data_IF_957677142880
#
_entry.id   IF_957677142880
#
_cell.length_a   1.000
_cell.length_b   1.000
_cell.length_c   1.000
_cell.angle_alpha   90.00
_cell.angle_beta   90.00
_cell.angle_gamma   90.00
#
_symmetry.space_group_name_H-M   'P 1'
#
loop_
_entity.id
_entity.type
_entity.pdbx_description
1 polymer ?
#
# COMPACT_ATOMS: atom_id res chain seq x y z
N UNK A 1 24.03 12.16 -11.33
CA UNK A 1 23.33 10.56 -12.63
C UNK A 1 23.48 9.57 -12.29
N UNK A 2 24.74 9.12 -11.58
CA UNK A 2 24.27 7.95 -10.80
C UNK A 2 23.33 7.53 -9.62
N UNK A 3 23.15 8.36 -8.79
CA UNK A 3 21.87 8.12 -8.40
C UNK A 3 20.23 7.79 -8.56
N UNK A 4 20.39 8.95 -9.34
CA UNK A 4 18.97 8.74 -10.09
C UNK A 4 18.95 6.94 -11.13
N UNK A 5 19.94 7.04 -11.55
CA UNK A 5 20.08 5.46 -12.30
C UNK A 5 20.11 4.14 -11.15
N UNK A 6 20.86 4.70 -10.24
CA UNK A 6 20.31 3.40 -9.06
C UNK A 6 18.97 3.20 -8.42
N UNK A 7 18.22 4.58 -8.37
CA UNK A 7 17.11 4.39 -7.66
C UNK A 7 16.48 4.21 -8.58
N UNK A 8 16.31 4.50 -10.68
CA UNK A 8 15.49 3.69 -11.39
C UNK A 8 15.65 2.37 -11.45
N UNK A 9 16.73 2.11 -11.16
CA UNK A 9 17.18 0.49 -11.62
C UNK A 9 16.57 -0.33 -10.44
N UNK A 10 16.87 -0.08 -8.75
CA UNK A 10 16.75 -0.86 -7.76
C UNK A 10 15.05 -0.72 -7.26
N UNK A 11 15.20 0.69 -6.92
CA UNK A 11 13.89 1.18 -6.11
C UNK A 11 12.78 1.19 -6.75
N UNK A 12 12.75 1.46 -8.22
CA UNK A 12 11.72 1.53 -9.32
C UNK A 12 11.37 -0.11 -10.14
N UNK A 13 12.43 -0.20 -10.91
CA UNK A 13 12.13 -1.51 -11.86
C UNK A 13 11.86 -2.88 -11.10
N UNK A 14 12.92 -3.17 -10.39
CA UNK A 14 13.14 -4.40 -9.36
C UNK A 14 11.89 -3.94 -8.48
N UNK A 15 11.84 -3.39 -7.77
CA UNK A 15 10.65 -3.42 -6.88
C UNK A 15 9.39 -3.85 -7.31
N UNK A 16 9.09 -3.03 -8.67
CA UNK A 16 7.81 -3.20 -9.26
C UNK A 16 7.71 -4.64 -10.26
N UNK A 17 9.10 -5.17 -10.56
CA UNK A 17 8.43 -6.30 -11.13
C UNK A 17 8.46 -7.67 -9.84
N UNK A 18 8.97 -7.61 -8.61
CA UNK A 18 8.34 -8.58 -7.73
C UNK A 18 6.91 -8.07 -7.23
N UNK A 19 6.83 -6.99 -7.08
CA UNK A 19 5.47 -6.45 -6.61
C UNK A 19 4.39 -7.14 -7.50
N UNK A 20 4.34 -6.84 -8.60
CA UNK A 20 3.56 -7.35 -9.83
C UNK A 20 4.03 -8.78 -9.53
N UNK A 21 4.79 -9.53 -9.88
CA UNK A 21 5.01 -10.69 -9.82
C UNK A 21 4.41 -11.62 -8.17
N UNK A 22 4.48 -10.79 -7.22
CA UNK A 22 3.85 -11.25 -6.08
C UNK A 22 2.51 -11.06 -6.13
N UNK A 23 2.00 -10.00 -7.06
CA UNK A 23 0.31 -9.66 -6.82
C UNK A 23 -0.56 -11.26 -7.64
N UNK A 24 0.57 -12.24 -8.67
CA UNK A 24 0.13 -12.92 -9.87
C UNK A 24 0.18 -14.66 -8.62
N UNK A 25 1.00 -14.45 -7.55
CA UNK A 25 0.97 -15.96 -6.67
C UNK A 25 0.04 -15.40 -5.89
N UNK A 26 -0.17 -14.51 -4.69
CA UNK A 26 -1.21 -14.69 -3.88
C UNK A 26 -1.69 -13.44 -3.72
N UNK A 27 -2.59 -12.95 -5.03
CA UNK A 27 -3.77 -12.16 -5.61
C UNK A 27 -4.34 -11.39 -5.34
N UNK A 28 -4.43 -9.90 -5.79
CA UNK A 28 -4.35 -8.93 -5.64
C UNK A 28 -4.99 -8.01 -3.79
N UNK A 29 -5.62 -9.14 -3.51
CA UNK A 29 -6.34 -8.56 -2.29
C UNK A 29 -5.16 -8.68 -0.99
N UNK A 30 -4.54 -9.70 -0.96
CA UNK A 30 -3.23 -10.08 -0.07
C UNK A 30 -2.11 -9.06 -0.20
N UNK A 31 -2.00 -9.03 -1.66
CA UNK A 31 -1.19 -7.68 -2.42
C UNK A 31 -1.11 -6.54 -1.67
N UNK A 32 -2.58 -6.61 -1.58
CA UNK A 32 -2.84 -4.70 -1.30
C UNK A 32 -2.77 -4.61 0.46
N UNK A 33 -2.89 -5.29 1.08
CA UNK A 33 -2.36 -5.50 2.70
C UNK A 33 -0.75 -4.97 2.65
N UNK A 34 -0.04 -5.69 1.93
CA UNK A 34 1.29 -5.34 1.84
C UNK A 34 1.28 -3.88 1.38
N UNK A 35 1.01 -3.51 0.48
CA UNK A 35 0.67 -2.29 -0.06
C UNK A 35 0.67 -1.14 1.19
N UNK A 36 -0.16 -1.56 2.08
CA UNK A 36 -1.21 -0.64 3.12
C UNK A 36 0.01 -0.55 4.36
N UNK A 37 1.55 -1.50 4.24
CA UNK A 37 2.31 -1.66 4.79
C UNK A 37 3.36 -0.36 4.51
N UNK A 38 3.31 -0.17 3.19
CA UNK A 38 4.74 0.72 2.93
C UNK A 38 4.87 1.89 3.68
N UNK A 39 3.63 2.71 4.00
CA UNK A 39 3.48 4.18 4.65
C UNK A 39 4.11 4.03 6.30
N UNK A 40 3.60 2.51 6.45
CA UNK A 40 3.76 2.57 8.37
C UNK A 40 5.00 2.41 8.52
N UNK A 41 5.34 1.17 7.37
CA UNK A 41 7.01 0.31 7.71
C UNK A 41 8.25 1.79 7.25
N UNK A 42 7.52 2.76 6.15
CA UNK A 42 8.67 3.83 5.97
C UNK A 42 8.57 4.68 7.27
N UNK A 43 7.34 4.90 7.89
CA UNK A 43 7.35 6.08 9.28
C UNK A 43 8.06 5.09 9.85
N UNK A 44 8.23 4.33 10.24
CA UNK A 44 9.08 3.18 11.21
C UNK A 44 10.47 3.51 10.77
N UNK A 45 10.86 3.43 9.69
CA UNK A 45 12.09 3.40 9.47
C UNK A 45 12.88 4.97 9.74
N UNK A 46 11.71 6.16 9.11
CA UNK A 46 12.49 6.93 9.21
C UNK A 46 12.32 7.56 11.09
N UNK A 47 11.75 7.44 11.24
CA UNK A 47 11.85 7.26 12.82
C UNK A 47 13.10 6.99 13.81
N UNK A 48 13.41 5.69 12.94
CA UNK A 48 14.42 4.47 13.18
C UNK A 48 15.62 5.40 12.99
N UNK A 49 15.61 5.87 11.65
CA UNK A 49 17.22 6.42 10.66
C UNK A 49 17.61 7.69 11.94
N UNK A 50 17.34 8.50 12.65
CA UNK A 50 17.51 9.34 13.34
C UNK A 50 18.12 10.57 12.57
N UNK A 51 17.92 10.76 11.29
CA UNK A 51 19.10 11.66 10.38
C UNK A 51 18.68 12.90 10.41
N UNK A 52 17.98 13.63 11.26
CA UNK A 52 17.47 14.88 11.51
C UNK A 52 16.83 15.09 12.94
N UNK A 53 17.17 16.17 13.13
CA UNK A 53 16.02 17.19 14.73
C UNK A 53 14.46 16.69 14.01
N UNK A 54 13.71 16.13 15.08
CA UNK A 54 12.44 15.94 14.72
C UNK A 54 11.57 17.12 15.10
N UNK A 55 11.64 18.45 14.42
CA UNK A 55 10.72 19.32 14.23
C UNK A 55 8.97 18.83 14.62
N UNK A 56 8.59 19.47 15.73
CA UNK A 56 6.72 19.01 15.57
C UNK A 56 6.37 19.07 14.30
N UNK A 57 6.34 19.43 13.22
CA UNK A 57 6.06 19.70 12.40
C UNK A 57 6.43 18.16 10.93
N UNK A 58 7.78 17.54 11.22
CA UNK A 58 7.56 15.95 11.43
C UNK A 58 7.27 14.94 11.93
N UNK A 59 6.72 15.01 12.94
CA UNK A 59 5.66 14.35 13.56
C UNK A 59 4.70 14.96 13.78
N UNK A 60 3.76 15.65 13.01
CA UNK A 60 3.17 15.98 12.68
C UNK A 60 2.33 15.33 11.25
N UNK A 61 3.64 15.14 10.33
CA UNK A 61 3.32 14.68 9.28
C UNK A 61 3.38 13.16 9.83
N UNK A 62 4.20 12.18 10.32
CA UNK A 62 4.01 11.11 10.46
C UNK A 62 2.36 10.42 11.44
N UNK A 63 1.79 11.70 12.04
CA UNK A 63 0.57 11.36 12.35
C UNK A 63 -0.53 11.43 11.55
N UNK A 64 -0.30 12.39 10.59
CA UNK A 64 -1.09 12.56 9.44
C UNK A 64 -1.13 11.29 8.49
N UNK A 65 -0.12 10.52 8.21
CA UNK A 65 -0.08 9.25 7.14
C UNK A 65 -0.31 8.30 7.89
N UNK A 66 -0.03 8.08 8.85
CA UNK A 66 -0.43 6.70 9.95
C UNK A 66 -1.97 6.80 9.93
N UNK A 67 -2.37 8.14 10.24
CA UNK A 67 -4.11 8.39 10.27
C UNK A 67 -4.77 7.97 8.81
N UNK A 68 -4.02 8.42 7.74
CA UNK A 68 -4.89 8.08 6.62
C UNK A 68 -5.21 7.21 6.22
N UNK A 69 -3.60 6.16 6.45
CA UNK A 69 -3.29 4.56 6.22
C UNK A 69 -4.59 4.02 6.49
N UNK A 70 -4.86 4.46 8.05
CA UNK A 70 -5.79 4.05 8.64
C UNK A 70 -7.61 4.09 8.07
N UNK A 71 -7.63 5.48 7.83
CA UNK A 71 -8.83 5.62 6.62
C UNK A 71 -9.28 5.06 5.68
N UNK A 72 -7.72 4.68 4.59
CA UNK A 72 -7.81 4.08 3.56
C UNK A 72 -7.68 3.05 3.93
N UNK A 73 -7.86 1.96 4.85
CA UNK A 73 -7.96 0.58 4.99
C UNK A 73 -9.36 0.72 5.65
N UNK A 74 -10.10 1.18 6.09
CA UNK A 74 -11.64 0.87 6.40
C UNK A 74 -12.69 1.11 4.94
N UNK A 75 -12.07 -0.18 4.39
CA UNK A 75 -12.52 -0.49 3.65
C UNK A 75 -14.63 -1.25 3.62
N UNK A 76 -15.28 0.01 3.70
CA UNK A 76 -16.59 -0.26 4.17
C UNK A 76 -16.59 -1.01 2.58
N UNK A 77 -17.35 -2.69 2.43
CA UNK A 77 -17.79 -3.21 1.19
C UNK A 77 -18.57 -2.01 0.70
N UNK A 78 -18.07 -1.76 -0.63
CA UNK A 78 -18.93 -1.21 -1.64
C UNK A 78 -20.09 -2.40 -1.90
N UNK A 79 -21.10 -2.33 -1.24
CA UNK A 79 -22.25 -3.23 -1.29
C UNK A 79 -22.23 -4.55 -2.66
N UNK A 80 -22.17 -5.78 -1.67
CA UNK A 80 -22.18 -7.09 -2.06
C UNK A 80 -23.13 -7.51 -3.57
N UNK A 81 -23.30 -6.35 -3.84
CA UNK A 81 -24.26 -6.95 -5.23
C UNK A 81 -23.51 -7.86 -6.34
N UNK A 82 -21.89 -7.96 -6.66
CA UNK A 82 -21.69 -8.89 -7.49
C UNK A 82 -22.49 -10.32 -7.01
N UNK A 83 -22.20 -10.47 -5.97
CA UNK A 83 -22.68 -12.17 -5.95
C UNK A 83 -23.93 -12.23 -5.43
N UNK A 84 -24.82 -11.02 -5.12
CA UNK A 84 -26.36 -11.08 -5.30
C UNK A 84 -26.85 -10.95 -7.04
N UNK A 85 -26.31 -10.05 -7.73
CA UNK A 85 -26.76 -10.31 -8.75
C UNK A 85 -26.25 -11.51 -10.12
N UNK A 86 -24.81 -12.03 -9.91
CA UNK A 86 -24.49 -13.32 -10.31
C UNK A 86 -25.45 -14.24 -10.24
N UNK A 87 -25.99 -14.85 -8.67
CA UNK A 87 -27.17 -15.77 -8.49
C UNK A 87 -28.45 -15.33 -8.99
N UNK A 88 -28.48 -14.05 -9.24
CA UNK A 88 -29.95 -13.41 -9.81
C UNK A 88 -30.21 -14.26 -11.00
N UNK A 89 -28.95 -13.72 -12.15
CA UNK A 89 -28.72 -14.27 -13.62
C UNK A 89 -28.57 -15.88 -13.74
N UNK A 90 -27.91 -16.63 -13.15
CA UNK A 90 -27.51 -18.02 -12.81
C UNK A 90 -28.51 -18.60 -12.46
N UNK A 91 -29.80 -18.45 -11.57
CA UNK A 91 -30.90 -18.86 -11.15
C UNK A 91 -32.07 -18.52 -12.12
N UNK A 92 -31.84 -17.65 -12.88
CA UNK A 92 -33.38 -17.88 -13.71
C UNK A 92 -33.30 -18.06 -15.04
N UNK A 93 -32.75 -19.64 -15.55
CA UNK A 93 -32.57 -20.52 -16.39
C UNK A 93 -32.92 -21.92 -15.90
#
# INVERSE_FOLDING_TARGET
>A
MGAIVTLAIFATAIAYILFSSGIREIGAMQATVFANLIPVLTAALALLSGMEDLPLRKLAGVVIVISGVFLSQSKKPFLGLPGLVWNYFVKKK
#
